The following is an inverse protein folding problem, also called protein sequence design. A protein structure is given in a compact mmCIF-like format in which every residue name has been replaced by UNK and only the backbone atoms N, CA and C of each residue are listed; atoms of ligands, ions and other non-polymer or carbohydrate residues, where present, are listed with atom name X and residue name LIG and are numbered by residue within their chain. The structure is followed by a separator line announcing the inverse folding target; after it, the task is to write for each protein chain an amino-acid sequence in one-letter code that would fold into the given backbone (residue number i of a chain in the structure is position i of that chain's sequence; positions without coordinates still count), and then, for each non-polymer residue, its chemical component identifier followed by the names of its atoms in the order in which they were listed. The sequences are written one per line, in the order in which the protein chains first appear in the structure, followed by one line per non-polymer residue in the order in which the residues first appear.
data_IF_692322495322
#
_entry.id   IF_692322495322
#
_cell.length_a   1.000
_cell.length_b   1.000
_cell.length_c   1.000
_cell.angle_alpha   90.00
_cell.angle_beta   90.00
_cell.angle_gamma   90.00
#
_symmetry.space_group_name_H-M   'P 1'
#
loop_
_entity.id
_entity.type
_entity.pdbx_description
1 polymer ?
#
# COMPACT_ATOMS: atom_id res chain seq x y z
N UNK A 1 6.16 8.63 -9.10
CA UNK A 1 6.28 7.78 -7.88
C UNK A 1 6.12 7.80 -6.41
N UNK A 2 5.19 6.87 -5.89
CA UNK A 2 5.34 7.05 -4.60
C UNK A 2 6.46 6.51 -4.10
N UNK A 3 7.48 7.27 -3.86
CA UNK A 3 9.10 7.27 -3.94
C UNK A 3 10.31 8.62 -3.73
N UNK A 4 9.80 9.60 -3.84
CA UNK A 4 10.94 10.83 -3.63
C UNK A 4 9.81 11.98 -2.88
N UNK A 5 9.65 11.45 -1.08
CA UNK A 5 8.98 12.33 -0.55
C UNK A 5 8.35 11.95 0.84
N UNK A 6 7.00 11.20 0.46
CA UNK A 6 6.79 10.78 2.21
C UNK A 6 5.13 10.01 2.35
N UNK A 7 5.76 8.62 2.67
CA UNK A 7 4.77 7.53 2.99
C UNK A 7 4.90 6.53 1.91
N UNK A 8 5.55 5.68 2.20
CA UNK A 8 5.87 4.07 1.82
C UNK A 8 5.41 3.38 2.84
N UNK A 9 5.37 3.98 4.30
CA UNK A 9 4.21 3.20 5.16
C UNK A 9 3.07 4.13 6.03
N UNK A 10 1.97 3.86 5.87
CA UNK A 10 0.80 4.09 6.09
C UNK A 10 0.66 3.94 7.58
N UNK A 11 0.98 2.63 8.16
CA UNK A 11 0.66 2.27 9.35
C UNK A 11 -0.32 0.97 8.97
N UNK A 12 -1.54 1.83 10.39
CA UNK A 12 -3.00 0.95 10.42
C UNK A 12 -3.85 1.38 9.22
N UNK A 13 -3.76 1.47 8.00
CA UNK A 13 -4.66 1.64 7.28
C UNK A 13 -5.51 0.28 6.56
N UNK A 14 -6.46 0.64 6.46
CA UNK A 14 -7.15 -0.68 5.93
C UNK A 14 -6.62 -0.95 4.30
N UNK A 15 -6.92 -2.51 3.63
CA UNK A 15 -6.66 -3.14 2.75
C UNK A 15 -7.40 -1.71 1.34
N UNK A 16 -8.52 -1.50 1.79
CA UNK A 16 -9.63 -0.37 0.79
C UNK A 16 -8.89 0.62 0.53
N UNK A 17 -8.70 1.14 1.67
CA UNK A 17 -8.08 3.04 1.77
C UNK A 17 -6.50 2.39 0.95
N UNK A 18 -5.70 1.20 1.31
CA UNK A 18 -4.41 1.04 0.44
C UNK A 18 -4.65 0.96 -1.10
N UNK A 19 -5.36 0.39 -1.53
CA UNK A 19 -6.20 -0.06 -3.03
C UNK A 19 -6.41 1.51 -3.69
N UNK A 20 -7.10 2.16 -2.95
CA UNK A 20 -7.52 3.35 -3.30
C UNK A 20 -6.60 4.62 -3.64
N UNK A 21 -5.49 4.40 -2.37
CA UNK A 21 -4.34 5.54 -2.82
C UNK A 21 -3.64 5.00 -3.36
N UNK A 22 -3.18 3.60 -3.95
CA UNK A 22 -2.64 3.30 -5.05
C UNK A 22 -3.09 3.51 -6.16
N UNK A 23 -4.11 3.44 -6.14
CA UNK A 23 -5.59 3.83 -8.00
C UNK A 23 -4.90 5.44 -8.02
N UNK A 24 -5.13 6.21 -6.93
CA UNK A 24 -4.69 7.72 -7.33
C UNK A 24 -3.60 8.01 -7.93
N UNK A 25 -2.40 7.06 -7.56
CA UNK A 25 -0.86 7.21 -7.39
C UNK A 25 -0.66 6.82 -8.80
N UNK A 26 0.56 6.70 -9.33
CA UNK A 26 1.08 6.39 -10.59
C UNK A 26 1.44 4.86 -10.81
N UNK A 27 1.51 4.14 -12.02
CA UNK A 27 1.55 2.63 -12.16
C UNK A 27 2.74 2.47 -11.58
N UNK A 28 2.99 1.29 -10.79
CA UNK A 28 4.75 0.70 -9.88
C UNK A 28 4.55 1.25 -8.45
N UNK A 29 3.66 2.01 -7.70
CA UNK A 29 3.38 2.59 -6.97
C UNK A 29 2.90 1.19 -5.73
N UNK A 30 4.01 1.50 -4.42
CA UNK A 30 3.43 0.69 -3.76
C UNK A 30 3.34 1.51 -2.03
N UNK A 31 3.08 0.30 -1.05
CA UNK A 31 2.91 1.28 0.30
C UNK A 31 3.20 -0.17 1.73
N UNK A 32 3.33 0.30 2.40
CA UNK A 32 3.12 -0.80 3.69
C UNK A 32 2.11 -0.85 4.19
N UNK A 33 1.40 -1.69 5.35
CA UNK A 33 0.63 -1.21 6.16
C UNK A 33 0.80 -1.94 6.99
N UNK A 34 -0.16 -2.10 8.03
CA UNK A 34 -0.07 -3.32 9.58
C UNK A 34 -1.24 -4.41 9.12
N UNK A 35 -0.28 -5.09 9.07
CA UNK A 35 -1.99 -6.76 8.98
C UNK A 35 -2.93 -6.58 10.04
N UNK A 36 -3.83 -6.24 9.76
CA UNK A 36 -5.15 -5.78 10.72
C UNK A 36 -5.57 -7.06 11.67
N UNK A 37 -4.89 -8.58 11.38
CA UNK A 37 -5.09 -9.35 12.00
C UNK A 37 -3.95 -9.75 12.65
N UNK A 38 -2.88 -9.06 13.06
CA UNK A 38 -1.57 -9.10 13.87
C UNK A 38 -0.80 -8.06 13.59
N UNK A 39 -0.96 -7.38 14.97
CA UNK A 39 -0.05 -5.95 15.28
C UNK A 39 1.05 -6.30 15.26
N UNK A 40 2.28 -7.07 14.98
CA UNK A 40 3.17 -7.63 15.04
C UNK A 40 4.00 -7.99 13.27
N UNK A 41 2.95 -8.05 12.53
CA UNK A 41 2.88 -8.36 11.10
C UNK A 41 2.30 -7.25 9.91
N UNK A 42 3.12 -6.89 8.71
CA UNK A 42 3.02 -6.21 7.95
C UNK A 42 2.24 -6.52 6.66
N UNK A 43 1.20 -5.73 5.80
CA UNK A 43 1.18 -6.30 4.90
C UNK A 43 1.40 -5.07 3.82
N UNK A 44 2.14 -5.78 2.74
CA UNK A 44 2.39 -5.04 1.66
C UNK A 44 1.84 -4.83 0.58
N UNK A 45 1.02 -3.47 0.30
CA UNK A 45 0.42 -3.52 -0.94
C UNK A 45 1.13 -2.76 -2.72
N UNK A 46 0.96 -3.47 -3.48
CA UNK A 46 1.81 -2.95 -4.55
C UNK A 46 0.30 -2.91 -5.71
N UNK A 47 0.96 -1.81 -6.64
CA UNK A 47 -0.10 -1.55 -7.39
C UNK A 47 0.78 -1.60 -9.25
N UNK A 48 1.04 -3.05 -9.57
CA UNK A 48 1.44 -2.91 -10.52
C UNK A 48 1.02 -1.79 -11.89
N UNK A 49 1.16 -2.61 -13.04
CA UNK A 49 0.45 -1.59 -14.47
C UNK A 49 -1.17 -2.24 -14.41
N UNK A 50 -0.63 -3.38 -14.19
CA UNK A 50 -2.16 -4.08 -14.39
C UNK A 50 -3.11 -4.63 -13.48
N UNK A 51 -2.85 -4.56 -12.17
CA UNK A 51 -3.42 -5.27 -11.18
C UNK A 51 -2.59 -4.35 -9.50
N UNK A 52 -3.91 -4.63 -8.77
CA UNK A 52 -3.24 -3.90 -7.14
C UNK A 52 -3.58 -5.44 -6.32
N UNK A 53 -1.59 -5.37 -5.74
CA UNK A 53 -1.85 -7.03 -5.04
C UNK A 53 -0.99 -7.03 -3.37
N UNK A 54 -2.37 -7.22 -2.54
CA UNK A 54 -2.07 -6.93 -1.48
C UNK A 54 -1.42 -8.44 -0.61
N UNK A 55 0.03 -8.58 0.09
CA UNK A 55 0.19 -9.61 0.50
C UNK A 55 -0.30 -9.47 2.34
#
# INVERSE_FOLDING_TARGET
MIGCGEGWYHGGISRIDAENLLRLCKECSYLVRNSQSSKNDYSLSLKTLTSVQST
#
